data_IF_836223660966
#
_entry.id   IF_836223660966
#
_cell.length_a   1.000
_cell.length_b   1.000
_cell.length_c   1.000
_cell.angle_alpha   90.00
_cell.angle_beta   90.00
_cell.angle_gamma   90.00
#
_symmetry.space_group_name_H-M   'P 1'
#
loop_
_entity.id
_entity.type
_entity.pdbx_description
1 polymer ?
#
# COMPACT_ATOMS: atom_id res chain seq x y z
N UNK A 1 -18.48 3.50 0.53
CA UNK A 1 -18.16 4.73 0.31
C UNK A 1 -17.37 5.34 2.35
N UNK A 2 -18.12 4.81 2.91
CA UNK A 2 -17.52 5.19 4.53
C UNK A 2 -15.89 4.44 4.71
N UNK A 3 -15.81 3.14 4.72
CA UNK A 3 -14.20 2.75 4.97
C UNK A 3 -13.39 3.08 4.05
N UNK A 4 -13.84 3.35 3.01
CA UNK A 4 -12.48 3.85 2.14
C UNK A 4 -11.87 5.25 2.68
N UNK A 5 -12.38 6.25 3.02
CA UNK A 5 -12.04 7.26 3.94
C UNK A 5 -11.59 7.33 5.11
N UNK A 6 -11.91 5.75 5.92
CA UNK A 6 -10.97 5.20 6.63
C UNK A 6 -9.96 5.02 6.24
N UNK A 7 -9.47 3.99 5.25
CA UNK A 7 -8.34 3.61 4.95
C UNK A 7 -7.74 4.64 4.40
N UNK A 8 -8.27 5.61 3.64
CA UNK A 8 -7.35 7.03 3.14
C UNK A 8 -6.40 7.45 4.30
N UNK A 9 -7.11 7.81 5.10
CA UNK A 9 -6.45 8.43 6.61
C UNK A 9 -5.28 7.37 7.12
N UNK A 10 -5.67 6.19 7.50
CA UNK A 10 -4.58 5.42 7.89
C UNK A 10 -3.27 5.21 6.96
N UNK A 11 -3.39 5.34 5.72
CA UNK A 11 -2.66 4.81 4.42
C UNK A 11 -2.01 6.08 4.71
N UNK A 12 -2.77 7.46 4.35
CA UNK A 12 -1.76 8.69 4.59
C UNK A 12 -1.17 8.91 5.93
N UNK A 13 -1.25 8.48 7.21
CA UNK A 13 -0.51 8.51 8.41
C UNK A 13 0.49 7.50 8.40
N UNK A 14 0.42 6.72 7.62
CA UNK A 14 1.52 5.82 7.80
C UNK A 14 2.94 6.35 6.96
N UNK A 15 2.21 6.69 5.42
CA UNK A 15 3.10 7.07 4.70
C UNK A 15 3.78 8.54 5.13
N UNK A 16 3.06 9.87 5.87
CA UNK A 16 3.47 10.74 6.64
C UNK A 16 4.67 10.23 7.96
N UNK A 17 4.80 8.79 8.19
CA UNK A 17 5.56 8.61 9.32
C UNK A 17 6.72 7.55 9.14
N UNK A 18 6.50 7.06 8.22
CA UNK A 18 7.47 5.79 7.16
C UNK A 18 7.65 6.22 5.84
N UNK A 19 9.40 6.69 5.47
CA UNK A 19 9.83 6.63 4.36
C UNK A 19 9.63 5.76 3.92
N UNK A 20 10.00 4.18 4.00
CA UNK A 20 10.16 2.80 3.69
C UNK A 20 9.02 2.44 2.61
N UNK A 21 7.55 3.06 3.62
CA UNK A 21 6.29 2.20 3.06
C UNK A 21 6.32 3.40 2.17
N UNK A 22 6.55 4.49 1.70
CA UNK A 22 6.52 5.46 0.29
C UNK A 22 6.77 4.54 -0.62
N UNK A 23 8.39 3.59 -0.47
CA UNK A 23 8.51 3.18 -1.26
C UNK A 23 8.39 1.57 -1.85
N UNK A 24 8.36 1.30 -0.87
CA UNK A 24 7.60 -0.65 -1.10
C UNK A 24 5.89 -0.91 -0.41
N UNK A 25 5.41 -1.19 -1.26
CA UNK A 25 3.64 -1.70 -1.00
C UNK A 25 3.42 -2.68 -0.03
N UNK A 26 4.79 -3.52 -0.07
CA UNK A 26 4.44 -4.95 1.52
C UNK A 26 5.01 -3.78 2.30
N UNK A 27 5.87 -3.10 3.01
CA UNK A 27 6.45 -2.05 3.78
C UNK A 27 5.17 -1.76 4.58
N UNK A 28 4.58 -0.74 3.64
CA UNK A 28 2.99 -0.03 3.88
C UNK A 28 2.09 -0.91 4.02
N UNK A 29 1.83 -2.24 3.73
CA UNK A 29 0.99 -3.28 3.49
C UNK A 29 1.12 -3.79 5.12
N UNK A 30 1.88 -3.93 5.54
CA UNK A 30 2.59 -4.92 7.02
C UNK A 30 2.27 -3.74 7.93
N UNK A 31 2.93 -2.75 8.06
CA UNK A 31 3.30 -1.07 8.55
C UNK A 31 1.43 -0.94 8.88
N UNK A 32 0.60 -0.78 7.79
CA UNK A 32 -0.70 -0.89 7.88
C UNK A 32 -1.74 -2.13 8.94
N UNK A 33 -1.30 -3.41 8.53
CA UNK A 33 -1.73 -4.51 9.11
C UNK A 33 -1.47 -4.24 10.62
N UNK A 34 -0.34 -3.76 10.90
CA UNK A 34 0.03 -3.99 12.56
C UNK A 34 -0.90 -2.80 13.09
N UNK A 35 -1.74 -1.35 12.44
CA UNK A 35 -1.91 -0.63 12.95
C UNK A 35 -3.42 -0.88 12.88
N UNK A 36 -3.91 -1.75 12.58
CA UNK A 36 -5.36 -2.10 11.64
C UNK A 36 -5.83 -3.40 13.23
N UNK A 37 -4.64 -4.47 13.36
CA UNK A 37 -4.55 -5.24 14.38
C UNK A 37 -3.44 -5.56 14.89
N UNK A 38 -3.55 -5.27 16.55
CA UNK A 38 -1.97 -5.51 16.83
C UNK A 38 -1.50 -7.04 16.97
N UNK A 39 0.09 -6.87 16.68
CA UNK A 39 0.62 -8.08 16.08
C UNK A 39 0.07 -8.97 15.11
N UNK A 40 -0.31 -8.37 13.77
CA UNK A 40 -1.04 -9.00 12.66
C UNK A 40 0.10 -9.15 11.84
N UNK A 41 1.51 -8.37 11.78
CA UNK A 41 2.40 -9.21 11.42
C UNK A 41 3.32 -10.09 11.56
N UNK A 42 3.30 -11.17 12.76
CA UNK A 42 2.96 -12.03 13.61
C UNK A 42 2.44 -13.16 12.77
N UNK A 43 1.24 -13.27 12.36
CA UNK A 43 0.38 -13.94 11.86
C UNK A 43 0.88 -14.87 10.62
N UNK A 44 0.68 -16.04 10.63
CA UNK A 44 1.16 -16.65 9.11
C UNK A 44 0.49 -15.87 7.78
N UNK A 45 1.13 -15.62 7.34
CA UNK A 45 0.82 -14.84 5.89
C UNK A 45 -0.22 -15.57 5.46
N UNK A 46 -0.62 -16.67 5.63
CA UNK A 46 -2.07 -17.43 4.61
C UNK A 46 -2.88 -17.41 5.15
N UNK A 47 -2.89 -17.21 6.48
CA UNK A 47 -4.08 -16.21 7.32
C UNK A 47 -4.43 -14.84 6.70
N UNK A 48 -3.26 -14.11 7.28
CA UNK A 48 -3.47 -12.66 6.09
C UNK A 48 -4.15 -12.75 5.26
N UNK A 49 -3.80 -13.61 4.32
CA UNK A 49 -4.47 -13.38 2.81
C UNK A 49 -5.46 -14.42 2.52
N UNK A 50 -5.81 -15.14 3.29
CA UNK A 50 -7.12 -15.68 3.17
C UNK A 50 -8.40 -15.23 4.31
N UNK A 51 -7.90 -14.83 5.00
CA UNK A 51 -8.85 -14.33 6.30
C UNK A 51 -8.94 -12.44 6.70
N UNK A 52 -8.22 -12.01 6.04
CA UNK A 52 -8.20 -10.49 5.67
C UNK A 52 -9.50 -9.48 6.14
N UNK A 53 -10.13 -10.32 5.55
CA UNK A 53 -11.83 -9.24 6.09
C UNK A 53 -12.61 -9.56 7.35
N UNK A 54 -12.22 -10.70 7.93
CA UNK A 54 -12.71 -11.39 9.20
C UNK A 54 -11.76 -11.18 10.20
N UNK A 55 -10.59 -10.11 9.79
CA UNK A 55 -9.32 -9.85 10.93
C UNK A 55 -9.53 -8.34 10.69
N UNK A 56 -10.83 -7.70 10.00
CA UNK A 56 -10.84 -6.40 10.18
C UNK A 56 -9.44 -5.76 8.93
N UNK A 57 -8.89 -6.28 8.49
CA UNK A 57 -7.66 -5.96 7.86
C UNK A 57 -8.24 -5.55 5.93
N UNK A 58 -7.29 -4.19 5.69
CA UNK A 58 -7.80 -3.93 4.23
C UNK A 58 -7.31 -4.70 3.20
N UNK A 59 -8.12 -4.61 2.06
CA UNK A 59 -7.28 -5.69 0.78
C UNK A 59 -5.68 -5.04 0.71
N UNK A 60 -5.42 -5.81 0.17
CA UNK A 60 -4.10 -5.40 -0.86
C UNK A 60 -4.19 -4.43 -1.82
N UNK A 61 -4.96 -4.89 -2.48
CA UNK A 61 -5.48 -4.03 -3.73
C UNK A 61 -6.17 -2.08 -3.21
N UNK A 62 -6.85 -2.38 -2.39
CA UNK A 62 -7.34 -1.34 -1.53
C UNK A 62 -6.44 -0.33 -0.97
N UNK A 63 -5.19 -0.78 -0.74
CA UNK A 63 -3.98 0.08 0.08
C UNK A 63 -3.47 0.60 -1.36
N UNK A 64 -2.65 -0.27 -2.04
CA UNK A 64 -1.91 0.23 -3.45
C UNK A 64 -2.74 1.00 -4.00
N UNK A 65 -4.17 1.24 -4.04
CA UNK A 65 -4.53 2.17 -4.72
C UNK A 65 -4.85 3.41 -4.30
N UNK A 66 -4.73 3.43 -2.65
CA UNK A 66 -4.83 4.76 -1.92
C UNK A 66 -4.27 5.16 -1.53
N UNK A 67 -2.24 4.52 -1.41
CA UNK A 67 -1.45 5.18 -1.92
C UNK A 67 -1.27 5.85 -3.74
N UNK A 68 -1.42 4.88 -4.53
CA UNK A 68 -1.25 6.15 -5.68
C UNK A 68 -1.85 7.34 -5.57
N UNK A 69 -3.39 7.37 -4.89
CA UNK A 69 -4.05 8.15 -4.97
C UNK A 69 -3.81 9.98 -4.38
N UNK A 70 -3.09 8.93 -3.22
CA UNK A 70 -2.60 9.87 -2.20
C UNK A 70 -0.99 10.80 -2.56
N UNK A 71 -0.13 9.70 -2.97
CA UNK A 71 1.36 10.29 -3.85
C UNK A 71 1.32 10.83 -4.78
N UNK A 72 0.07 10.49 -5.98
CA UNK A 72 -0.37 12.11 -7.21
C UNK A 72 -0.80 13.40 -6.25
N UNK A 73 -1.53 13.19 -5.51
CA UNK A 73 -2.18 14.46 -4.51
C UNK A 73 -1.07 15.02 -3.96
N UNK A 74 -0.52 14.09 -3.16
CA UNK A 74 1.09 15.07 -2.01
C UNK A 74 2.06 14.59 -2.26
N UNK A 75 2.92 15.38 -2.81
CA UNK A 75 4.24 14.98 -3.67
C UNK A 75 5.00 14.45 -2.73
N UNK A 76 5.13 15.02 -1.81
CA UNK A 76 5.88 15.00 -0.52
C UNK A 76 5.78 13.29 0.45
N UNK A 77 4.79 12.73 -0.39
CA UNK A 77 4.38 11.10 0.32
C UNK A 77 4.79 10.31 -0.47
N UNK A 78 5.57 11.43 -1.78
CA UNK A 78 6.02 10.19 -2.80
C UNK A 78 7.19 9.05 -2.61
N UNK A 79 7.43 8.24 -3.02
CA UNK A 79 8.91 7.38 -3.13
C UNK A 79 10.12 8.28 -3.72
N UNK A 80 10.92 7.74 -3.26
CA UNK A 80 12.23 8.30 -3.84
C UNK A 80 12.52 8.49 -5.02
N UNK A 81 13.22 9.21 -5.50
CA UNK A 81 13.00 9.54 -7.28
C UNK A 81 13.47 8.32 -7.77
N UNK A 82 14.85 7.90 -7.11
CA UNK A 82 15.11 6.07 -7.96
C UNK A 82 13.87 5.49 -8.28
N UNK A 83 13.19 5.09 -7.18
CA UNK A 83 11.95 4.35 -7.19
C UNK A 83 11.05 4.50 -7.67
N UNK A 84 10.70 5.82 -7.97
CA UNK A 84 9.39 6.28 -8.91
C UNK A 84 10.73 6.13 -10.39
N UNK A 85 11.33 5.74 -11.34
CA UNK A 85 11.69 5.92 -12.03
C UNK A 85 12.29 4.03 -12.58
N UNK A 86 11.86 3.70 -11.39
CA UNK A 86 11.89 2.07 -11.36
C UNK A 86 10.38 1.38 -11.89
N UNK A 87 9.74 2.22 -10.81
CA UNK A 87 8.28 1.61 -11.25
C UNK A 87 7.24 2.53 -12.42
N UNK A 88 7.83 3.53 -13.12
CA UNK A 88 7.75 4.10 -14.16
C UNK A 88 8.13 3.40 -15.33
N UNK A 89 9.31 2.86 -15.31
CA UNK A 89 9.86 2.02 -16.26
C UNK A 89 9.32 0.59 -16.14
N UNK A 90 8.99 -0.21 -14.59
CA UNK A 90 8.26 -1.32 -15.18
C UNK A 90 6.70 -1.35 -15.32
N UNK A 91 6.01 -0.31 -15.15
CA UNK A 91 4.67 0.04 -15.99
C UNK A 91 4.93 0.44 -17.35
N UNK A 92 5.55 0.72 -17.89
CA UNK A 92 5.88 0.91 -19.44
C UNK A 92 6.05 -0.56 -20.20
N UNK A 93 6.70 -1.86 -18.72
CA UNK A 93 7.23 -3.19 -19.94
C UNK A 93 5.76 -3.69 -19.60
N UNK A 94 5.29 -3.69 -18.64
CA UNK A 94 3.94 -4.39 -18.40
C UNK A 94 3.15 -4.13 -19.47
N UNK A 95 2.96 -3.08 -19.85
CA UNK A 95 1.75 -1.91 -20.35
C UNK A 95 2.47 -2.67 -22.03
N UNK A 96 3.29 -3.16 -22.13
CA UNK A 96 3.76 -3.71 -23.63
C UNK A 96 3.68 -4.80 -23.41
N UNK A 97 3.88 -5.73 -22.69
CA UNK A 97 3.77 -7.05 -22.41
C UNK A 97 1.92 -7.47 -22.45
N UNK A 98 1.08 -6.93 -21.91
CA UNK A 98 -0.32 -6.51 -22.01
C UNK A 98 -0.81 -6.55 -23.19
N UNK A 99 -0.20 -5.97 -24.71
CA UNK A 99 -0.71 -6.04 -25.78
C UNK A 99 -0.20 -7.16 -26.56
N UNK A 100 0.27 -8.04 -26.15
CA UNK A 100 0.69 -8.96 -27.05
C UNK A 100 0.75 -9.99 -26.93
#
# INVERSE_FOLDING_TARGET
MRNLKTIEKKVRAVLEKNEDARNDDMVLYLALCNACLKDAGAMPLAEIMTQHKYLGLPSFESVSRTRRKLQARYPELAGSRPVQKMRATGEKAYRRYAKE
#
